data_IF_967809819893
#
_entry.id   IF_967809819893
#
_cell.length_a   1.000
_cell.length_b   1.000
_cell.length_c   1.000
_cell.angle_alpha   90.00
_cell.angle_beta   90.00
_cell.angle_gamma   90.00
#
_symmetry.space_group_name_H-M   'P 1'
#
loop_
_entity.id
_entity.type
_entity.pdbx_description
1 polymer ?
#
# COMPACT_ATOMS: atom_id res chain seq x y z
N UNK A 1 -6.15 20.80 12.89
CA UNK A 1 -5.25 20.25 11.83
C UNK A 1 -5.98 19.38 10.80
N UNK A 2 -6.44 20.01 9.72
CA UNK A 2 -7.15 19.28 8.68
C UNK A 2 -6.18 18.83 7.61
N UNK A 3 -5.02 18.38 8.07
CA UNK A 3 -3.96 17.85 7.21
C UNK A 3 -3.43 16.59 7.91
N UNK A 4 -4.32 15.95 8.69
CA UNK A 4 -4.02 14.72 9.43
C UNK A 4 -4.96 13.58 9.04
N UNK A 5 -4.42 12.60 8.31
CA UNK A 5 -5.17 11.44 7.87
C UNK A 5 -4.43 10.22 8.42
N UNK A 6 -5.17 9.31 9.05
CA UNK A 6 -4.56 8.10 9.64
C UNK A 6 -4.16 7.09 8.58
N UNK A 7 -3.12 6.34 8.89
CA UNK A 7 -2.63 5.34 7.96
C UNK A 7 -3.72 4.30 7.66
N UNK A 8 -4.52 3.87 8.63
CA UNK A 8 -5.51 2.87 8.27
C UNK A 8 -6.57 3.42 7.28
N UNK A 9 -7.02 4.66 7.52
CA UNK A 9 -7.98 5.33 6.65
C UNK A 9 -7.34 5.54 5.27
N UNK A 10 -6.09 6.01 5.26
CA UNK A 10 -5.39 6.21 4.01
C UNK A 10 -5.31 4.96 3.17
N UNK A 11 -4.90 3.84 3.78
CA UNK A 11 -4.77 2.58 3.03
C UNK A 11 -6.11 2.14 2.41
N UNK A 12 -7.19 2.40 3.13
CA UNK A 12 -8.53 2.07 2.65
C UNK A 12 -8.88 3.06 1.51
N UNK A 13 -8.59 4.34 1.71
CA UNK A 13 -8.89 5.35 0.69
C UNK A 13 -8.13 5.03 -0.59
N UNK A 14 -6.88 4.57 -0.46
CA UNK A 14 -6.05 4.22 -1.60
C UNK A 14 -6.43 2.85 -2.20
N UNK A 15 -7.43 2.20 -1.60
CA UNK A 15 -7.96 0.91 -2.04
C UNK A 15 -7.03 -0.30 -1.90
N UNK A 16 -6.06 -0.23 -0.99
CA UNK A 16 -5.16 -1.36 -0.81
C UNK A 16 -5.84 -2.48 -0.06
N UNK A 17 -6.81 -2.14 0.79
CA UNK A 17 -7.56 -3.13 1.56
C UNK A 17 -9.04 -2.72 1.48
N UNK A 18 -9.97 -3.69 1.47
CA UNK A 18 -11.41 -3.38 1.34
C UNK A 18 -12.05 -2.52 2.41
N UNK A 19 -11.58 -2.67 3.65
CA UNK A 19 -12.12 -1.92 4.77
C UNK A 19 -10.97 -1.38 5.61
N UNK A 20 -11.28 -0.37 6.41
CA UNK A 20 -10.28 0.19 7.31
C UNK A 20 -9.89 -0.86 8.36
N UNK A 21 -10.85 -1.68 8.81
CA UNK A 21 -10.56 -2.70 9.84
C UNK A 21 -9.56 -3.69 9.31
N UNK A 22 -9.67 -4.03 8.03
CA UNK A 22 -8.71 -4.95 7.47
C UNK A 22 -7.32 -4.25 7.36
N UNK A 23 -7.31 -3.00 6.91
CA UNK A 23 -6.07 -2.23 6.80
C UNK A 23 -5.42 -2.18 8.23
N UNK A 24 -6.24 -2.00 9.25
CA UNK A 24 -5.75 -1.96 10.62
C UNK A 24 -5.12 -3.34 11.03
N UNK A 25 -5.73 -4.45 10.60
CA UNK A 25 -5.18 -5.77 10.93
C UNK A 25 -3.86 -6.04 10.26
N UNK A 26 -3.75 -5.58 9.03
CA UNK A 26 -2.52 -5.78 8.28
C UNK A 26 -1.38 -4.98 8.92
N UNK A 27 -1.69 -3.75 9.36
CA UNK A 27 -0.71 -2.89 10.01
C UNK A 27 -0.24 -3.56 11.29
N UNK A 28 -1.19 -4.03 12.11
CA UNK A 28 -0.86 -4.69 13.38
C UNK A 28 -0.13 -6.03 13.20
N UNK A 29 -0.37 -6.68 12.06
CA UNK A 29 0.34 -7.91 11.74
C UNK A 29 1.77 -7.59 11.25
N UNK A 30 2.09 -6.31 11.13
CA UNK A 30 3.40 -5.95 10.61
C UNK A 30 3.48 -6.21 9.12
N UNK A 31 2.34 -6.32 8.44
CA UNK A 31 2.30 -6.57 6.98
C UNK A 31 2.31 -5.29 6.16
N UNK A 32 2.31 -4.16 6.88
CA UNK A 32 2.44 -2.85 6.25
C UNK A 32 3.56 -2.17 7.02
N UNK A 33 4.56 -1.64 6.33
CA UNK A 33 5.62 -0.91 7.04
C UNK A 33 5.57 0.53 6.52
N UNK A 34 5.93 1.46 7.39
CA UNK A 34 5.97 2.91 7.10
C UNK A 34 7.45 3.30 7.26
N UNK A 35 8.06 3.79 6.19
CA UNK A 35 9.47 4.13 6.18
C UNK A 35 10.35 3.05 6.79
N UNK A 36 10.04 1.83 6.35
CA UNK A 36 10.84 0.69 6.76
C UNK A 36 10.61 0.11 8.12
N UNK A 37 9.57 0.53 8.82
CA UNK A 37 9.34 0.01 10.16
C UNK A 37 7.88 -0.27 10.48
N UNK A 38 7.67 -1.08 11.51
CA UNK A 38 6.33 -1.35 11.98
C UNK A 38 5.68 0.00 12.20
N UNK A 39 4.39 0.10 11.90
CA UNK A 39 3.68 1.33 12.14
C UNK A 39 2.44 1.06 13.03
N UNK A 40 1.48 1.96 13.01
CA UNK A 40 0.30 1.80 13.82
C UNK A 40 -0.81 2.43 13.05
N UNK A 41 -2.04 1.95 13.28
CA UNK A 41 -3.24 2.44 12.62
C UNK A 41 -3.42 3.96 12.64
N UNK A 42 -3.08 4.60 13.77
CA UNK A 42 -3.28 6.04 13.96
C UNK A 42 -2.16 6.93 13.43
N UNK A 43 -1.11 6.33 12.88
CA UNK A 43 -0.01 7.09 12.30
C UNK A 43 -0.53 8.09 11.26
N UNK A 44 -0.10 9.34 11.36
CA UNK A 44 -0.57 10.33 10.40
C UNK A 44 0.33 10.23 9.19
N UNK A 45 -0.29 10.07 8.04
CA UNK A 45 0.42 9.89 6.79
C UNK A 45 1.10 11.19 6.33
N UNK A 46 2.33 11.06 5.83
CA UNK A 46 3.04 12.23 5.29
C UNK A 46 3.29 12.04 3.81
N UNK A 47 3.30 13.13 3.03
CA UNK A 47 3.58 12.98 1.61
C UNK A 47 5.03 12.45 1.45
N UNK A 48 5.24 11.63 0.42
CA UNK A 48 6.53 11.02 0.10
C UNK A 48 7.04 9.98 1.06
N UNK A 49 6.16 9.48 1.93
CA UNK A 49 6.58 8.42 2.85
C UNK A 49 6.64 7.15 2.00
N UNK A 50 7.46 6.20 2.44
CA UNK A 50 7.56 4.92 1.72
C UNK A 50 6.80 3.86 2.52
N UNK A 51 5.80 3.27 1.87
CA UNK A 51 4.99 2.24 2.46
C UNK A 51 5.28 0.93 1.72
N UNK A 52 5.47 -0.14 2.48
CA UNK A 52 5.73 -1.47 1.91
C UNK A 52 4.56 -2.27 2.47
N UNK A 53 3.81 -2.89 1.57
CA UNK A 53 2.64 -3.61 2.03
C UNK A 53 2.42 -4.88 1.24
N UNK A 54 1.76 -5.81 1.92
CA UNK A 54 1.42 -7.12 1.37
C UNK A 54 0.06 -7.04 0.65
N UNK A 55 0.03 -7.50 -0.60
CA UNK A 55 -1.18 -7.55 -1.43
C UNK A 55 -1.40 -9.04 -1.72
N UNK A 56 -2.23 -9.72 -0.93
CA UNK A 56 -2.45 -11.14 -1.15
C UNK A 56 -1.08 -11.74 -0.89
N UNK A 57 -0.39 -12.17 -1.94
CA UNK A 57 0.95 -12.68 -1.73
C UNK A 57 2.01 -11.83 -2.45
N UNK A 58 1.57 -10.66 -2.92
CA UNK A 58 2.41 -9.70 -3.62
C UNK A 58 2.95 -8.69 -2.60
N UNK A 59 4.12 -8.13 -2.90
CA UNK A 59 4.66 -7.09 -2.06
C UNK A 59 4.74 -5.89 -2.97
N UNK A 60 4.33 -4.75 -2.46
CA UNK A 60 4.41 -3.53 -3.25
C UNK A 60 5.02 -2.46 -2.37
N UNK A 61 5.89 -1.64 -2.96
CA UNK A 61 6.48 -0.54 -2.21
C UNK A 61 5.96 0.70 -2.92
N UNK A 62 5.23 1.57 -2.22
CA UNK A 62 4.70 2.77 -2.83
C UNK A 62 5.13 4.03 -2.07
N UNK A 63 5.11 5.14 -2.80
CA UNK A 63 5.46 6.43 -2.26
C UNK A 63 4.13 7.21 -2.19
N UNK A 64 3.83 7.80 -1.03
CA UNK A 64 2.58 8.57 -0.87
C UNK A 64 2.70 9.92 -1.66
N UNK A 65 1.79 10.14 -2.57
CA UNK A 65 1.76 11.35 -3.41
C UNK A 65 0.58 12.29 -3.04
N UNK A 66 -0.42 11.76 -2.33
CA UNK A 66 -1.57 12.60 -1.94
C UNK A 66 -2.26 12.03 -0.69
N UNK A 67 -2.97 12.88 0.05
CA UNK A 67 -3.74 12.45 1.22
C UNK A 67 -5.20 12.85 1.04
N UNK A 68 -6.10 12.00 1.50
CA UNK A 68 -7.52 12.23 1.33
C UNK A 68 -8.25 11.32 2.32
N UNK A 69 -9.54 11.57 2.51
CA UNK A 69 -10.32 10.74 3.42
C UNK A 69 -11.37 10.00 2.64
N UNK A 70 -11.44 10.28 1.35
CA UNK A 70 -12.41 9.66 0.47
C UNK A 70 -11.84 8.46 -0.27
N UNK A 71 -12.63 7.38 -0.36
CA UNK A 71 -12.22 6.21 -1.10
C UNK A 71 -12.92 6.43 -2.45
N UNK A 72 -12.16 6.73 -3.49
CA UNK A 72 -12.73 6.97 -4.82
C UNK A 72 -12.65 5.69 -5.66
N UNK A 73 -13.07 5.75 -6.94
CA UNK A 73 -13.03 4.55 -7.79
C UNK A 73 -11.68 3.93 -8.17
N UNK A 74 -11.73 2.63 -8.48
CA UNK A 74 -10.55 1.84 -8.83
C UNK A 74 -9.39 2.60 -9.47
N UNK A 75 -9.61 3.16 -10.65
CA UNK A 75 -8.56 3.90 -11.36
C UNK A 75 -8.24 5.25 -10.67
N UNK A 76 -9.25 5.86 -10.06
CA UNK A 76 -9.08 7.15 -9.39
C UNK A 76 -8.27 7.13 -8.08
N UNK A 77 -8.60 6.23 -7.16
CA UNK A 77 -7.86 6.18 -5.90
C UNK A 77 -6.39 5.99 -6.25
N UNK A 78 -6.15 4.92 -7.02
CA UNK A 78 -4.82 4.54 -7.51
C UNK A 78 -3.85 5.72 -7.68
N UNK A 79 -4.40 6.94 -7.83
CA UNK A 79 -3.59 8.16 -7.98
C UNK A 79 -3.11 8.82 -6.68
N UNK A 80 -3.27 8.17 -5.51
CA UNK A 80 -2.81 8.75 -4.20
C UNK A 80 -1.35 8.32 -3.91
N UNK A 81 -0.83 7.47 -4.77
CA UNK A 81 0.52 6.95 -4.61
C UNK A 81 1.18 6.57 -5.94
N UNK A 82 2.48 6.32 -5.88
CA UNK A 82 3.26 5.92 -7.03
C UNK A 82 4.12 4.72 -6.62
N UNK A 83 3.78 3.55 -7.12
CA UNK A 83 4.58 2.37 -6.80
C UNK A 83 6.01 2.58 -7.33
N UNK A 84 7.04 2.13 -6.61
CA UNK A 84 8.40 2.36 -7.10
C UNK A 84 8.67 1.43 -8.29
N UNK A 85 9.57 1.87 -9.16
CA UNK A 85 9.95 1.11 -10.34
C UNK A 85 10.53 -0.22 -9.87
N UNK A 86 11.32 -0.18 -8.80
CA UNK A 86 11.94 -1.39 -8.27
C UNK A 86 10.84 -2.32 -7.79
N UNK A 87 9.79 -1.77 -7.20
CA UNK A 87 8.70 -2.61 -6.71
C UNK A 87 7.94 -3.26 -7.90
N UNK A 88 7.65 -2.48 -8.94
CA UNK A 88 6.93 -3.04 -10.10
C UNK A 88 7.78 -4.17 -10.73
N UNK A 89 9.07 -3.92 -10.93
CA UNK A 89 9.94 -4.94 -11.49
C UNK A 89 9.95 -6.20 -10.66
N UNK A 90 10.11 -6.06 -9.35
CA UNK A 90 10.16 -7.26 -8.52
C UNK A 90 8.89 -8.08 -8.66
N UNK A 91 7.76 -7.39 -8.68
CA UNK A 91 6.49 -8.07 -8.79
C UNK A 91 6.45 -8.82 -10.13
N UNK A 92 6.75 -8.10 -11.21
CA UNK A 92 6.75 -8.67 -12.55
C UNK A 92 7.61 -9.92 -12.57
N UNK A 93 8.89 -9.74 -12.29
CA UNK A 93 9.79 -10.88 -12.33
C UNK A 93 9.24 -12.08 -11.59
N UNK A 94 8.68 -11.88 -10.40
CA UNK A 94 8.13 -13.03 -9.70
C UNK A 94 6.97 -13.67 -10.44
N UNK A 95 6.16 -12.83 -11.08
CA UNK A 95 5.00 -13.28 -11.85
C UNK A 95 5.49 -14.10 -13.06
N UNK A 96 6.48 -13.57 -13.77
CA UNK A 96 7.07 -14.23 -14.93
C UNK A 96 7.62 -15.60 -14.54
N UNK A 97 8.52 -15.61 -13.55
CA UNK A 97 9.11 -16.86 -13.08
C UNK A 97 8.00 -17.85 -12.76
N UNK A 98 6.92 -17.36 -12.17
CA UNK A 98 5.78 -18.21 -11.84
C UNK A 98 5.29 -18.86 -13.13
N UNK A 99 4.94 -18.04 -14.11
CA UNK A 99 4.46 -18.54 -15.40
C UNK A 99 5.49 -19.43 -16.11
N UNK A 100 6.76 -19.31 -15.73
CA UNK A 100 7.83 -20.11 -16.32
C UNK A 100 7.82 -21.51 -15.73
N UNK A 101 7.96 -21.61 -14.42
CA UNK A 101 7.95 -22.91 -13.76
C UNK A 101 6.66 -23.63 -14.14
N UNK A 102 5.71 -22.86 -14.66
CA UNK A 102 4.43 -23.41 -15.09
C UNK A 102 4.59 -24.17 -16.41
N UNK A 103 5.13 -23.48 -17.42
CA UNK A 103 5.35 -24.06 -18.74
C UNK A 103 6.54 -25.02 -18.73
N UNK A 104 6.69 -25.72 -17.61
CA UNK A 104 7.78 -26.68 -17.42
C UNK A 104 7.49 -27.54 -16.19
#
# INVERSE_FOLDING_TARGET
PAVEVRLDKWLWAARFYKTRALAREMIEGGKVHYNGQRSKPSKIVELNATLTLRQGNDERTVIVKAITEQRRPASEAALLYEETAESVEKREKMALARKLNALT
#
